data_IF_118432117476
#
_entry.id   IF_118432117476
#
_cell.length_a   1.000
_cell.length_b   1.000
_cell.length_c   1.000
_cell.angle_alpha   90.00
_cell.angle_beta   90.00
_cell.angle_gamma   90.00
#
_symmetry.space_group_name_H-M   'P 1'
#
loop_
_entity.id
_entity.type
_entity.pdbx_description
1 polymer ?
#
# COMPACT_ATOMS: atom_id res chain seq x y z
N UNK A 1 28.75 6.51 4.64
CA UNK A 1 27.59 5.98 5.15
C UNK A 1 26.52 6.07 3.83
N UNK A 2 25.85 4.61 3.86
CA UNK A 2 24.89 4.08 3.20
C UNK A 2 23.65 4.78 3.23
N UNK A 3 23.50 5.59 2.60
CA UNK A 3 21.67 6.16 3.15
C UNK A 3 20.39 4.33 2.30
N UNK A 4 20.13 3.93 3.31
CA UNK A 4 19.02 2.90 2.96
C UNK A 4 18.20 3.24 2.11
N UNK A 5 17.79 3.82 1.25
CA UNK A 5 16.78 4.23 0.64
C UNK A 5 15.84 2.99 0.66
N UNK A 6 14.75 3.57 1.86
CA UNK A 6 13.37 2.92 2.15
C UNK A 6 13.23 3.25 0.52
N UNK A 7 12.55 1.89 -0.10
CA UNK A 7 11.95 1.98 -0.69
C UNK A 7 10.29 2.26 -0.25
N UNK A 8 9.66 3.71 -0.47
CA UNK A 8 8.62 3.87 -0.39
C UNK A 8 7.47 3.12 -0.16
N UNK A 9 6.67 1.92 0.22
CA UNK A 9 5.58 1.32 -0.09
C UNK A 9 4.89 2.11 -1.40
N UNK A 10 4.96 1.69 -2.43
CA UNK A 10 4.05 2.63 -3.63
C UNK A 10 2.88 2.34 -3.77
N UNK A 11 2.54 3.13 -4.41
CA UNK A 11 0.73 3.17 -4.22
C UNK A 11 0.87 2.46 -6.07
N UNK A 12 0.19 1.15 -5.49
CA UNK A 12 -0.08 0.53 -7.42
C UNK A 12 -1.45 1.06 -8.09
N UNK A 13 -2.34 1.37 -7.22
CA UNK A 13 -3.48 1.68 -7.87
C UNK A 13 -4.33 2.36 -6.76
N UNK A 14 -5.14 3.58 -7.48
CA UNK A 14 -6.48 4.06 -7.07
C UNK A 14 -7.61 3.93 -8.01
N UNK A 15 -8.60 3.30 -7.66
CA UNK A 15 -10.09 3.62 -8.06
C UNK A 15 -11.11 4.50 -7.24
N UNK A 16 -11.72 4.91 -7.72
CA UNK A 16 -13.70 5.61 -7.10
C UNK A 16 -14.26 4.55 -7.95
N UNK A 17 -15.01 4.35 -6.77
CA UNK A 17 -15.76 3.25 -6.45
C UNK A 17 -17.43 3.55 -6.01
N UNK A 18 -18.51 3.21 -6.57
CA UNK A 18 -20.00 3.73 -5.59
C UNK A 18 -20.53 2.37 -5.47
N UNK A 19 -20.92 2.75 -3.98
CA UNK A 19 -21.50 0.90 -3.85
C UNK A 19 -22.76 1.60 -2.66
N UNK A 20 -23.54 1.20 -2.80
CA UNK A 20 -25.09 1.38 -1.70
C UNK A 20 -25.24 3.03 -1.51
N UNK A 21 -24.99 3.64 -3.09
CA UNK A 21 -24.99 5.56 -3.04
C UNK A 21 -23.69 5.76 -2.19
N UNK A 22 -23.13 5.47 -1.61
CA UNK A 22 -21.99 5.93 -1.07
C UNK A 22 -20.86 5.79 -2.27
N UNK A 23 -19.72 6.64 -1.96
CA UNK A 23 -18.47 7.18 -2.66
C UNK A 23 -17.32 6.21 -2.09
N UNK A 24 -16.60 6.04 -2.52
CA UNK A 24 -15.18 5.24 -1.95
C UNK A 24 -14.13 5.19 -2.62
N UNK A 25 -13.29 5.85 -2.23
CA UNK A 25 -11.77 5.38 -2.78
C UNK A 25 -11.18 4.12 -2.32
N UNK A 26 -10.51 3.21 -3.32
CA UNK A 26 -9.81 2.03 -3.04
C UNK A 26 -8.71 2.33 -3.73
N UNK A 27 -7.30 2.03 -2.65
CA UNK A 27 -6.12 1.80 -3.40
C UNK A 27 -5.61 0.53 -3.11
N UNK A 28 -4.59 0.41 -3.76
CA UNK A 28 -3.59 -0.98 -3.48
C UNK A 28 -2.20 -0.50 -3.48
N UNK A 29 -1.92 -0.84 -1.90
CA UNK A 29 -0.60 -0.61 -1.95
C UNK A 29 0.75 -1.61 -1.38
N UNK A 30 1.52 -1.93 -1.80
CA UNK A 30 2.59 -2.56 -1.22
C UNK A 30 3.26 -2.61 -0.05
N UNK A 31 2.90 -4.05 0.34
CA UNK A 31 3.06 -3.84 1.91
C UNK A 31 4.37 -4.72 2.41
N UNK A 32 5.29 -4.22 2.96
CA UNK A 32 6.69 -5.56 3.51
C UNK A 32 6.15 -6.32 4.70
N UNK A 33 6.24 -7.69 3.97
CA UNK A 33 5.10 -8.68 5.27
C UNK A 33 6.55 -9.08 6.21
N UNK A 34 7.18 -9.15 5.68
CA UNK A 34 8.55 -10.19 6.27
C UNK A 34 9.71 -9.16 6.15
N UNK A 35 10.47 -8.20 7.19
CA UNK A 35 11.85 -7.65 7.27
C UNK A 35 12.57 -8.72 7.69
N UNK A 36 14.01 -8.72 6.93
CA UNK A 36 15.53 -9.60 7.29
C UNK A 36 16.15 -8.95 8.11
N UNK A 37 16.52 -9.79 9.08
CA UNK A 37 17.85 -9.09 9.83
C UNK A 37 18.65 -8.48 8.91
N UNK A 38 19.07 -7.33 9.61
CA UNK A 38 19.55 -6.04 8.31
C UNK A 38 18.17 -5.00 7.30
N UNK A 39 17.45 -5.29 7.92
CA UNK A 39 16.29 -4.26 7.25
C UNK A 39 15.84 -4.88 5.65
N UNK A 40 16.11 -6.12 5.40
CA UNK A 40 15.93 -5.79 3.91
C UNK A 40 14.55 -6.49 3.77
N UNK A 41 13.74 -6.43 2.68
CA UNK A 41 12.81 -6.70 2.42
C UNK A 41 12.58 -8.23 1.74
N UNK A 42 12.29 -9.20 2.47
CA UNK A 42 11.98 -10.39 2.42
C UNK A 42 10.65 -10.69 1.57
N UNK A 43 9.59 -9.79 1.33
CA UNK A 43 8.29 -10.72 0.98
C UNK A 43 7.57 -9.11 0.81
N UNK A 44 6.78 -8.80 0.05
CA UNK A 44 5.46 -8.14 -0.41
C UNK A 44 4.57 -8.56 -0.58
N UNK A 45 3.42 -7.64 -0.03
CA UNK A 45 1.91 -8.28 -0.54
C UNK A 45 1.09 -6.82 -0.32
N UNK A 46 0.42 -6.60 -1.37
CA UNK A 46 -0.71 -6.23 -2.02
C UNK A 46 -1.94 -5.94 -0.84
N UNK A 47 -1.86 -4.96 -0.45
CA UNK A 47 -3.21 -4.67 0.41
C UNK A 47 -4.22 -3.85 -0.45
N UNK A 48 -5.76 -3.56 -0.03
CA UNK A 48 -6.44 -3.06 -0.46
C UNK A 48 -6.86 -1.89 0.62
N UNK A 49 -6.92 -1.09 0.52
CA UNK A 49 -7.90 -0.11 1.50
C UNK A 49 -8.93 0.86 1.15
N UNK A 50 -9.47 0.69 2.13
CA UNK A 50 -10.80 1.58 1.70
C UNK A 50 -10.98 2.71 2.26
N UNK A 51 -11.29 4.02 1.77
CA UNK A 51 -11.89 5.48 2.11
C UNK A 51 -13.45 6.17 1.65
N UNK A 52 -14.11 5.89 2.60
CA UNK A 52 -15.50 6.54 2.15
C UNK A 52 -14.88 8.44 2.34
N UNK A 53 -15.83 8.56 1.02
CA UNK A 53 -15.55 10.27 0.67
C UNK A 53 -17.10 10.86 1.23
N UNK A 54 -16.58 11.52 1.97
CA UNK A 54 -18.22 12.34 2.66
C UNK A 54 -18.21 13.32 1.95
#
# INVERSE_FOLDING_TARGET
>A
MNTISYNVPELIAQKKVKLLKKQYIVYLKEVPTRIAPGGKILKITVRAFIKEIK
#
